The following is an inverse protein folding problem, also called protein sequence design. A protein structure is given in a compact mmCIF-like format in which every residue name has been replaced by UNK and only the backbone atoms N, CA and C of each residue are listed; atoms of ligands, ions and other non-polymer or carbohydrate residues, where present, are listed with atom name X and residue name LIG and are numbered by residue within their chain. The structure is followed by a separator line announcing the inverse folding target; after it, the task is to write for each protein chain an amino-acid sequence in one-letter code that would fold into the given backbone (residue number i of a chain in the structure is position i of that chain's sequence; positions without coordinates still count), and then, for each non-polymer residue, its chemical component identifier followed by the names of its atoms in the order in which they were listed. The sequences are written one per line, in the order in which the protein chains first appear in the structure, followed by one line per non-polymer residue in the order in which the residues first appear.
data_IF_031821851720
#
_entry.id   IF_031821851720
#
_cell.length_a   1.000
_cell.length_b   1.000
_cell.length_c   1.000
_cell.angle_alpha   90.00
_cell.angle_beta   90.00
_cell.angle_gamma   90.00
#
_symmetry.space_group_name_H-M   'P 1'
#
loop_
_entity.id
_entity.type
_entity.pdbx_description
1 polymer ?
#
# COMPACT_ATOMS: atom_id res chain seq x y z
N UNK A 1 10.56 -7.97 4.35
CA UNK A 1 9.86 -6.55 4.11
C UNK A 1 8.35 -7.10 3.93
N UNK A 2 7.34 -5.68 4.83
CA UNK A 2 6.14 -5.69 4.58
C UNK A 2 5.56 -4.29 3.82
N UNK A 3 4.28 -4.54 3.37
CA UNK A 3 3.83 -3.27 3.08
C UNK A 3 2.49 -2.78 4.45
N UNK A 4 3.16 -1.91 4.71
CA UNK A 4 1.47 -1.55 5.58
C UNK A 4 0.30 -0.58 4.93
N UNK A 5 -0.50 -0.96 4.95
CA UNK A 5 -2.11 0.02 3.95
C UNK A 5 -2.67 0.89 4.99
N UNK A 6 -3.05 2.19 4.72
CA UNK A 6 -3.86 2.96 5.03
C UNK A 6 -4.55 3.12 5.09
N UNK A 7 -5.64 2.82 5.27
CA UNK A 7 -7.17 2.83 4.60
C UNK A 7 -7.91 4.08 5.63
N UNK A 8 -8.24 5.47 4.76
CA UNK A 8 -9.37 6.48 5.77
C UNK A 8 -10.99 5.99 5.23
N UNK A 9 -11.86 6.09 6.46
CA UNK A 9 -13.13 6.06 6.08
C UNK A 9 -13.35 7.60 6.99
N UNK A 10 -14.45 7.36 6.72
CA UNK A 10 -15.22 8.86 7.44
C UNK A 10 -15.87 8.68 8.78
N UNK A 11 -15.59 7.47 9.46
CA UNK A 11 -15.61 6.81 11.00
C UNK A 11 -14.74 6.16 11.35
N UNK A 12 -13.70 5.24 10.16
CA UNK A 12 -12.57 4.73 10.92
C UNK A 12 -11.52 4.77 9.95
N UNK A 13 -10.53 4.28 10.83
CA UNK A 13 -9.28 4.08 9.81
C UNK A 13 -8.50 2.53 9.54
N UNK A 14 -8.32 1.65 9.12
CA UNK A 14 -8.01 0.55 8.91
C UNK A 14 -6.54 0.62 8.29
N UNK A 15 -5.77 -0.39 9.38
CA UNK A 15 -4.46 -0.72 8.91
C UNK A 15 -3.96 -2.29 8.78
N UNK A 16 -3.95 -2.36 7.50
CA UNK A 16 -3.95 -4.11 7.59
C UNK A 16 -1.86 -4.08 6.67
N UNK A 17 -1.30 -5.14 7.21
CA UNK A 17 0.18 -5.29 6.89
C UNK A 17 -0.11 -6.91 5.95
N UNK A 18 0.61 -6.49 4.79
CA UNK A 18 0.67 -7.48 3.23
C UNK A 18 2.45 -7.82 3.26
N UNK A 19 2.28 -9.10 3.51
CA UNK A 19 3.46 -9.84 2.81
C UNK A 19 3.81 -9.62 1.54
N UNK A 20 5.26 -10.18 0.87
CA UNK A 20 5.72 -9.93 -0.36
C UNK A 20 4.89 -10.97 -0.99
N UNK A 21 4.23 -10.42 -2.00
CA UNK A 21 3.57 -11.66 -3.09
C UNK A 21 2.01 -11.09 -3.21
N UNK A 22 1.62 -10.82 -2.10
CA UNK A 22 -0.06 -10.86 -0.85
C UNK A 22 -0.55 -9.68 -2.29
N UNK A 23 -1.71 -10.02 -3.07
CA UNK A 23 -2.42 -8.83 -3.68
C UNK A 23 -3.58 -8.19 -2.59
N UNK A 24 -3.11 -6.87 -2.47
CA UNK A 24 -3.63 -5.84 -1.92
C UNK A 24 -4.86 -5.40 -2.46
N UNK A 25 -6.07 -5.13 -1.98
CA UNK A 25 -7.08 -4.29 -2.69
C UNK A 25 -7.54 -3.39 -1.81
N UNK A 26 -7.52 -2.04 -2.25
CA UNK A 26 -8.03 -0.94 -1.68
C UNK A 26 -8.93 -0.64 -1.42
N UNK A 27 -9.72 0.00 -0.36
CA UNK A 27 -11.66 -0.10 -0.38
C UNK A 27 -11.97 1.05 -1.20
N UNK A 28 -12.91 0.80 -2.06
CA UNK A 28 -13.31 1.86 -3.14
C UNK A 28 -13.96 3.01 -2.41
N UNK A 29 -14.58 2.64 -1.11
CA UNK A 29 -15.05 3.76 -0.48
C UNK A 29 -13.96 4.66 0.71
N UNK A 30 -12.82 3.76 0.45
CA UNK A 30 -12.22 4.89 1.07
C UNK A 30 -12.06 6.12 1.20
N UNK A 31 -12.02 7.44 1.83
CA UNK A 31 -11.84 8.54 1.27
C UNK A 31 -10.10 8.55 1.02
N UNK A 32 -9.31 8.09 1.73
CA UNK A 32 -8.21 8.34 1.32
C UNK A 32 -7.07 6.52 1.82
N UNK A 33 -6.15 6.89 0.79
CA UNK A 33 -5.31 5.54 1.21
C UNK A 33 -3.72 6.10 0.87
N UNK A 34 -3.09 4.61 2.50
CA UNK A 34 -1.23 5.58 1.78
C UNK A 34 -1.24 3.98 1.89
N UNK A 35 0.33 4.26 1.91
CA UNK A 35 1.32 3.15 2.39
C UNK A 35 2.85 3.11 2.73
N UNK A 36 3.57 2.16 3.49
CA UNK A 36 5.04 2.31 4.11
C UNK A 36 5.45 0.93 3.78
N UNK A 37 6.22 1.04 3.39
CA UNK A 37 6.64 -0.44 2.90
C UNK A 37 8.20 -0.20 4.36
N UNK A 38 8.13 -1.53 5.58
CA UNK A 38 8.47 -1.93 6.57
C UNK A 38 9.47 -2.56 6.16
N UNK A 39 10.81 -3.07 7.05
CA UNK A 39 11.84 -3.60 6.70
C UNK A 39 11.11 -4.16 8.18
N UNK A 40 10.47 -4.67 8.88
CA UNK A 40 10.26 -5.75 10.11
C UNK A 40 8.48 -5.15 10.63
N UNK A 41 7.84 -5.93 11.04
CA UNK A 41 6.80 -5.26 11.56
C UNK A 41 6.68 -4.55 12.85
N UNK A 42 7.73 -4.43 13.23
CA UNK A 42 8.06 -3.67 14.50
C UNK A 42 8.56 -1.97 14.21
N UNK A 43 8.90 -2.24 12.70
CA UNK A 43 9.34 -0.77 12.97
C UNK A 43 8.02 0.66 12.36
N UNK A 44 8.56 1.42 13.13
CA UNK A 44 7.38 2.53 12.91
C UNK A 44 7.50 3.09 11.59
N UNK A 45 6.05 3.07 11.27
CA UNK A 45 5.81 3.59 9.16
C UNK A 45 5.93 4.43 9.72
N UNK A 46 6.12 5.82 10.48
CA UNK A 46 6.68 6.88 10.31
C UNK A 46 8.29 7.05 9.86
N UNK A 47 9.14 6.24 10.46
CA UNK A 47 10.12 6.09 10.10
C UNK A 47 10.52 5.44 8.37
N UNK A 48 10.03 4.86 7.68
CA UNK A 48 9.75 4.53 6.43
C UNK A 48 10.11 5.51 5.54
N UNK A 49 11.36 5.38 4.54
CA UNK A 49 11.70 6.10 3.56
C UNK A 49 10.97 6.20 2.62
N UNK A 50 10.30 4.85 2.30
CA UNK A 50 9.51 4.39 1.30
C UNK A 50 7.92 4.72 1.77
N UNK A 51 7.35 5.91 1.71
CA UNK A 51 6.10 6.23 2.11
C UNK A 51 4.69 7.18 0.67
N UNK A 52 3.65 6.56 0.35
CA UNK A 52 2.80 7.08 -0.66
C UNK A 52 1.73 7.11 -0.63
N UNK A 53 0.77 7.47 -1.47
CA UNK A 53 -0.41 7.41 -1.38
C UNK A 53 -1.21 6.49 -2.31
N UNK A 54 -1.96 5.45 -2.13
CA UNK A 54 -2.76 4.71 -2.85
C UNK A 54 -4.19 5.16 -3.02
N UNK A 55 -4.61 4.88 -4.53
CA UNK A 55 -5.87 4.94 -4.97
C UNK A 55 -6.91 3.87 -4.55
N UNK A 56 -8.00 5.12 -3.71
CA UNK A 56 -8.93 3.91 -3.50
C UNK A 56 -9.31 3.04 -4.78
N UNK A 57 -9.55 1.61 -4.13
CA UNK A 57 -10.17 1.19 -5.03
C UNK A 57 -9.07 0.30 -5.96
N UNK A 58 -8.33 0.50 -5.74
CA UNK A 58 -6.83 0.06 -6.19
C UNK A 58 -6.71 -1.31 -5.84
N UNK A 59 -5.62 -1.91 -6.60
CA UNK A 59 -5.21 -3.53 -6.64
C UNK A 59 -3.49 -3.08 -7.01
N UNK A 60 -2.86 -3.71 -5.96
CA UNK A 60 -1.37 -3.42 -5.80
C UNK A 60 -0.66 -4.63 -5.22
N UNK A 61 0.52 -4.79 -5.51
CA UNK A 61 1.65 -6.12 -5.16
C UNK A 61 2.79 -5.45 -5.26
N UNK A 62 3.25 -6.20 -3.83
CA UNK A 62 4.79 -5.87 -3.39
C UNK A 62 5.26 -6.93 -3.82
N UNK A 63 6.88 -6.98 -4.51
CA UNK A 63 6.97 -8.11 -5.79
C UNK A 63 8.20 -7.54 -5.89
N UNK A 64 9.20 -8.32 -5.87
CA UNK A 64 10.98 -8.13 -6.44
C UNK A 64 11.26 -6.46 -5.74
N UNK A 65 11.09 -6.50 -4.60
CA UNK A 65 11.29 -5.20 -3.74
C UNK A 65 10.89 -4.15 -3.97
N UNK A 66 9.63 -4.19 -4.95
CA UNK A 66 8.66 -3.06 -5.26
C UNK A 66 7.45 -3.11 -5.41
N UNK A 67 6.61 -1.73 -5.35
CA UNK A 67 5.03 -1.92 -5.20
C UNK A 67 4.68 -1.67 -6.69
N UNK A 68 4.12 -2.51 -6.76
CA UNK A 68 3.49 -2.67 -8.35
C UNK A 68 1.78 -2.12 -7.91
N UNK A 69 1.26 -1.13 -8.85
CA UNK A 69 0.02 -0.84 -9.03
C UNK A 69 -0.81 -1.17 -10.31
N UNK A 70 -1.66 -1.72 -10.45
CA UNK A 70 -2.40 -1.94 -11.72
C UNK A 70 -3.00 -0.66 -12.08
N UNK A 71 -2.67 -0.42 -13.29
CA UNK A 71 -3.27 0.83 -14.39
C UNK A 71 -3.66 0.11 -15.55
N UNK A 72 -4.48 0.12 -16.03
CA UNK A 72 -5.35 -0.23 -17.04
C UNK A 72 -4.80 -1.57 -17.67
N UNK A 73 -5.30 -2.23 -16.48
CA UNK A 73 -4.59 -3.58 -16.61
C UNK A 73 -3.88 -4.72 -16.59
N UNK A 74 -2.73 -3.12 -16.66
CA UNK A 74 -1.19 -3.78 -16.21
C UNK A 74 -0.52 -3.51 -15.65
N UNK A 75 0.54 -4.18 -14.57
CA UNK A 75 1.15 -4.01 -13.36
C UNK A 75 1.93 -2.77 -13.59
N UNK A 76 2.42 -1.93 -13.08
CA UNK A 76 3.91 -0.32 -12.94
C UNK A 76 4.11 -0.75 -12.10
N UNK A 77 5.29 -0.14 -11.84
CA UNK A 77 6.22 0.28 -10.75
C UNK A 77 5.28 1.63 -9.93
N UNK A 78 4.75 1.38 -9.24
CA UNK A 78 4.08 2.68 -8.23
C UNK A 78 5.00 3.82 -7.64
N UNK A 79 5.98 3.15 -7.33
CA UNK A 79 7.46 4.10 -6.39
C UNK A 79 7.87 4.74 -7.39
N UNK A 80 7.45 5.19 -8.50
CA UNK A 80 7.98 5.73 -9.53
C UNK A 80 7.48 6.82 -9.81
N UNK A 81 8.48 8.38 -9.46
CA UNK A 81 8.10 9.70 -9.67
C UNK A 81 7.77 9.89 -11.21
#
# INVERSE_FOLDING_TARGET
MIVQVFEMYSDDCDCNDYEEGELIRVGKDAARASYAILDDPDQDPEDSERRGELTPGGEYVFRDGRLMGRVDGRWVDWEVE
#
